data_IF_270254497703
#
_entry.id   IF_270254497703
#
_cell.length_a   1.000
_cell.length_b   1.000
_cell.length_c   1.000
_cell.angle_alpha   90.00
_cell.angle_beta   90.00
_cell.angle_gamma   90.00
#
_symmetry.space_group_name_H-M   'P 1'
#
loop_
_entity.id
_entity.type
_entity.pdbx_description
1 polymer ?
#
# COMPACT_ATOMS: atom_id res chain seq x y z
N UNK A 1 -22.37 -17.64 -46.72
CA UNK A 1 -23.87 -16.61 -46.25
C UNK A 1 -23.22 -15.55 -45.06
N UNK A 2 -22.84 -14.49 -45.27
CA UNK A 2 -23.17 -13.50 -44.71
C UNK A 2 -23.18 -13.22 -43.41
N UNK A 3 -22.57 -13.87 -42.20
CA UNK A 3 -22.74 -13.34 -40.52
C UNK A 3 -23.17 -12.25 -40.49
N UNK A 4 -22.41 -11.24 -41.33
CA UNK A 4 -22.34 -9.77 -41.02
C UNK A 4 -23.79 -9.22 -41.15
N UNK A 5 -24.60 -9.56 -41.85
CA UNK A 5 -25.91 -9.26 -41.87
C UNK A 5 -26.92 -9.45 -40.66
N UNK A 6 -26.93 -10.71 -39.90
CA UNK A 6 -27.69 -11.38 -39.18
C UNK A 6 -27.01 -10.35 -37.30
N UNK A 7 -26.37 -9.94 -37.32
CA UNK A 7 -25.60 -9.26 -36.03
C UNK A 7 -25.82 -7.60 -36.24
N UNK A 8 -26.56 -7.19 -37.07
CA UNK A 8 -26.40 -5.53 -37.24
C UNK A 8 -27.78 -5.37 -36.68
N UNK A 9 -29.04 -5.94 -36.43
CA UNK A 9 -29.88 -5.06 -36.10
C UNK A 9 -29.53 -5.36 -34.50
N UNK A 10 -28.92 -5.94 -33.64
CA UNK A 10 -28.47 -6.33 -32.64
C UNK A 10 -27.25 -5.35 -32.29
N UNK A 11 -26.58 -4.89 -33.06
CA UNK A 11 -24.97 -4.17 -32.86
C UNK A 11 -25.72 -2.68 -33.15
N UNK A 12 -26.71 -2.22 -33.85
CA UNK A 12 -27.79 -0.99 -33.26
C UNK A 12 -28.32 -0.31 -32.28
N UNK A 13 -28.81 -1.84 -31.67
CA UNK A 13 -29.48 -1.72 -30.01
C UNK A 13 -28.25 -1.46 -29.36
N UNK A 14 -27.13 -2.33 -29.19
CA UNK A 14 -25.77 -1.94 -28.59
C UNK A 14 -25.34 -0.80 -28.62
N UNK A 15 -24.99 0.03 -30.42
CA UNK A 15 -24.50 0.84 -30.11
C UNK A 15 -25.77 2.30 -29.32
N UNK A 16 -27.50 1.85 -29.22
CA UNK A 16 -27.97 3.01 -28.78
C UNK A 16 -27.36 2.91 -27.20
N UNK A 17 -27.80 1.95 -26.90
CA UNK A 17 -27.34 1.59 -25.09
C UNK A 17 -25.92 2.61 -24.48
N UNK A 18 -25.10 2.77 -25.82
CA UNK A 18 -23.49 2.71 -25.43
C UNK A 18 -23.70 3.99 -25.39
N UNK A 19 -24.87 4.95 -26.40
CA UNK A 19 -24.59 5.95 -26.39
C UNK A 19 -25.45 6.90 -25.50
N UNK A 20 -26.15 5.97 -24.72
CA UNK A 20 -27.19 6.56 -23.79
C UNK A 20 -26.58 6.70 -22.43
N UNK A 21 -25.24 5.47 -22.11
CA UNK A 21 -24.33 5.48 -20.97
C UNK A 21 -23.39 6.12 -21.05
N UNK A 22 -22.64 6.24 -22.52
CA UNK A 22 -21.24 7.12 -22.54
C UNK A 22 -20.53 6.22 -22.47
N UNK A 23 -20.55 5.23 -23.29
CA UNK A 23 -19.50 4.10 -23.35
C UNK A 23 -19.34 3.56 -21.98
N UNK A 24 -19.79 3.72 -21.06
CA UNK A 24 -19.37 3.38 -20.11
C UNK A 24 -19.73 1.64 -19.29
N UNK A 25 -20.77 1.32 -19.89
CA UNK A 25 -21.25 -0.15 -20.09
C UNK A 25 -20.43 -0.94 -20.89
N UNK A 26 -20.00 -2.17 -19.71
CA UNK A 26 -19.29 -3.52 -20.23
C UNK A 26 -20.66 -4.25 -20.70
N UNK A 27 -20.15 -5.53 -21.14
CA UNK A 27 -21.52 -6.45 -22.34
C UNK A 27 -22.61 -6.95 -20.84
N UNK A 28 -22.30 -6.89 -19.60
CA UNK A 28 -23.15 -7.69 -18.92
C UNK A 28 -23.89 -6.51 -18.35
N UNK A 29 -23.89 -5.24 -18.47
CA UNK A 29 -24.99 -4.18 -18.36
C UNK A 29 -25.46 -3.73 -19.61
N UNK A 30 -24.74 -4.08 -20.87
CA UNK A 30 -25.42 -3.97 -22.19
C UNK A 30 -26.74 -4.98 -22.21
N UNK A 31 -26.25 -6.36 -21.75
CA UNK A 31 -27.07 -7.76 -21.93
C UNK A 31 -28.08 -7.25 -20.76
N UNK A 32 -28.38 -6.47 -19.70
CA UNK A 32 -29.39 -6.01 -19.06
C UNK A 32 -30.10 -5.21 -19.83
N UNK A 33 -29.69 -4.72 -20.07
CA UNK A 33 -30.23 -3.44 -20.81
C UNK A 33 -30.92 -3.55 -21.78
N UNK A 34 -30.81 -4.80 -22.55
CA UNK A 34 -31.54 -5.26 -24.11
C UNK A 34 -32.61 -5.80 -22.96
N UNK A 35 -32.48 -7.29 -22.15
CA UNK A 35 -33.85 -7.91 -21.54
C UNK A 35 -34.70 -6.70 -20.91
N UNK A 36 -33.99 -5.26 -20.54
CA UNK A 36 -34.92 -4.60 -20.23
C UNK A 36 -35.71 -3.81 -21.25
N UNK A 37 -35.32 -3.76 -22.37
CA UNK A 37 -36.12 -3.76 -23.85
C UNK A 37 -36.57 -4.44 -24.86
N UNK A 38 -36.58 -6.06 -23.70
CA UNK A 38 -37.80 -6.91 -24.86
C UNK A 38 -36.45 -7.57 -25.59
N UNK A 39 -35.46 -7.81 -25.52
CA UNK A 39 -34.06 -8.52 -26.49
C UNK A 39 -33.47 -9.40 -25.89
N UNK A 40 -33.64 -10.34 -25.80
CA UNK A 40 -33.14 -11.58 -24.87
C UNK A 40 -32.04 -12.00 -26.12
N UNK A 41 -30.79 -12.18 -25.12
CA UNK A 41 -29.80 -12.51 -26.69
C UNK A 41 -28.89 -13.27 -24.85
N UNK A 42 -28.07 -14.14 -25.57
CA UNK A 42 -26.78 -14.71 -24.58
C UNK A 42 -25.87 -13.57 -24.54
N UNK A 43 -25.30 -13.54 -22.96
CA UNK A 43 -24.39 -12.62 -22.55
C UNK A 43 -23.22 -12.82 -23.63
N UNK A 44 -22.46 -13.83 -24.11
CA UNK A 44 -21.80 -14.26 -25.05
C UNK A 44 -21.81 -13.74 -26.54
N UNK A 45 -22.51 -13.64 -26.77
CA UNK A 45 -23.29 -13.05 -28.44
C UNK A 45 -23.35 -11.73 -28.14
N UNK A 46 -24.14 -11.24 -26.79
CA UNK A 46 -23.67 -9.85 -27.18
C UNK A 46 -22.11 -9.50 -26.64
N UNK A 47 -21.52 -9.83 -26.09
CA UNK A 47 -20.08 -9.62 -26.25
C UNK A 47 -19.44 -9.77 -27.20
N UNK A 48 -19.29 -10.98 -28.20
CA UNK A 48 -18.63 -10.81 -29.61
C UNK A 48 -19.27 -9.55 -30.02
N UNK A 49 -20.85 -9.47 -30.18
CA UNK A 49 -20.96 -8.29 -30.83
C UNK A 49 -20.43 -7.38 -30.70
N UNK A 50 -20.17 -6.74 -29.48
CA UNK A 50 -19.40 -5.81 -29.25
C UNK A 50 -18.00 -5.20 -29.82
N UNK A 51 -17.17 -6.70 -29.55
CA UNK A 51 -16.18 -6.86 -29.91
C UNK A 51 -15.89 -7.16 -31.52
N UNK A 52 -16.83 -7.29 -32.75
CA UNK A 52 -16.77 -7.01 -33.62
C UNK A 52 -17.05 -5.90 -34.32
N UNK A 53 -18.36 -5.10 -33.62
CA UNK A 53 -18.45 -3.64 -33.54
C UNK A 53 -17.64 -2.91 -32.98
N UNK A 54 -16.59 -2.72 -32.12
CA UNK A 54 -15.93 -1.99 -31.46
C UNK A 54 -16.52 -0.97 -30.65
N UNK A 55 -17.73 -1.92 -29.90
CA UNK A 55 -18.98 -0.79 -28.90
C UNK A 55 -18.55 -1.41 -27.81
N UNK A 56 -17.11 -1.86 -27.19
CA UNK A 56 -16.58 -1.94 -25.96
C UNK A 56 -16.79 -0.79 -24.99
N UNK A 57 -16.64 -1.03 -23.72
CA UNK A 57 -16.70 0.28 -22.72
C UNK A 57 -15.46 0.62 -23.00
N UNK A 58 -15.44 2.48 -22.75
CA UNK A 58 -14.19 3.01 -22.87
C UNK A 58 -13.96 3.10 -21.73
N UNK A 59 -14.19 2.52 -20.23
CA UNK A 59 -13.43 2.60 -19.06
C UNK A 59 -12.82 1.84 -18.91
N UNK A 60 -11.56 2.12 -18.91
CA UNK A 60 -10.02 1.72 -18.95
C UNK A 60 -10.15 0.81 -17.58
N UNK A 61 -9.95 -0.60 -18.24
CA UNK A 61 -9.74 -1.63 -16.79
C UNK A 61 -8.32 -1.53 -16.47
N UNK A 62 -8.62 -1.56 -15.16
CA UNK A 62 -6.96 -1.03 -14.47
C UNK A 62 -5.97 -2.02 -14.75
N UNK A 63 -4.80 -1.49 -15.40
CA UNK A 63 -4.22 -2.91 -16.31
C UNK A 63 -3.43 -3.23 -14.54
N UNK A 64 -3.33 -4.90 -14.43
CA UNK A 64 -2.61 -5.57 -13.08
C UNK A 64 -1.06 -5.14 -13.88
N UNK A 65 -0.75 -4.66 -13.34
CA UNK A 65 1.21 -4.28 -13.82
C UNK A 65 1.57 -5.63 -12.50
N UNK A 66 1.85 -6.60 -13.90
CA UNK A 66 2.64 -7.81 -13.29
C UNK A 66 4.10 -7.02 -12.72
N UNK A 67 4.33 -6.77 -11.73
CA UNK A 67 5.47 -5.75 -11.58
C UNK A 67 7.00 -7.30 -10.92
N UNK A 68 6.91 -7.59 -12.48
CA UNK A 68 7.84 -8.75 -12.51
C UNK A 68 7.56 -10.06 -11.48
N UNK A 69 8.40 -10.89 -11.64
CA UNK A 69 8.77 -11.92 -10.40
C UNK A 69 9.18 -11.57 -9.48
N UNK A 70 8.62 -11.41 -8.37
CA UNK A 70 9.32 -10.82 -6.60
C UNK A 70 10.65 -11.75 -6.70
N UNK A 71 11.40 -11.17 -6.85
CA UNK A 71 12.96 -11.85 -6.47
C UNK A 71 12.83 -12.55 -4.93
N UNK A 72 12.35 -12.05 -4.29
CA UNK A 72 12.67 -12.55 -2.85
C UNK A 72 11.40 -12.78 -2.38
N UNK A 73 11.01 -13.74 -1.59
CA UNK A 73 9.84 -13.54 -0.65
C UNK A 73 10.40 -14.47 0.36
N UNK A 74 10.14 -13.86 1.44
CA UNK A 74 10.37 -14.39 2.62
C UNK A 74 8.85 -15.28 3.59
N UNK A 75 9.52 -15.67 4.40
CA UNK A 75 8.73 -16.62 5.13
C UNK A 75 7.13 -15.24 6.19
N UNK A 76 6.63 -15.65 6.57
CA UNK A 76 5.64 -14.97 8.26
C UNK A 76 6.54 -15.06 9.08
N UNK A 77 7.60 -15.17 9.39
CA UNK A 77 8.24 -15.48 11.02
C UNK A 77 7.24 -14.20 12.26
N UNK A 78 6.63 -13.30 11.92
CA UNK A 78 5.96 -13.15 13.23
C UNK A 78 4.96 -13.52 13.87
N UNK A 79 3.87 -14.34 12.50
CA UNK A 79 2.82 -14.69 12.64
C UNK A 79 1.47 -14.19 13.58
N UNK A 80 1.69 -13.04 13.56
CA UNK A 80 0.85 -11.87 14.53
C UNK A 80 1.16 -12.24 15.80
N UNK A 81 2.42 -12.62 16.20
CA UNK A 81 3.32 -12.42 17.59
C UNK A 81 4.19 -10.99 17.62
N UNK A 82 3.20 -9.90 17.57
CA UNK A 82 4.02 -8.34 18.10
C UNK A 82 4.02 -8.10 19.42
N UNK A 83 4.72 -8.85 19.87
CA UNK A 83 5.24 -8.97 20.91
C UNK A 83 7.00 -8.73 20.74
N UNK A 84 7.45 -7.70 21.89
CA UNK A 84 8.90 -8.01 21.96
C UNK A 84 9.12 -7.68 23.16
N UNK A 85 10.60 -8.54 23.54
CA UNK A 85 10.82 -8.36 24.81
C UNK A 85 12.17 -7.59 24.77
N UNK A 86 12.90 -7.35 23.97
CA UNK A 86 13.85 -6.19 24.21
C UNK A 86 13.65 -5.08 23.32
N UNK A 87 14.12 -4.12 23.07
CA UNK A 87 14.34 -3.09 21.67
C UNK A 87 15.06 -3.53 20.36
N UNK A 88 14.87 -3.22 19.08
CA UNK A 88 15.76 -3.85 18.41
C UNK A 88 15.35 -4.89 18.47
N UNK A 89 14.61 -6.17 18.58
CA UNK A 89 14.23 -7.51 18.68
C UNK A 89 13.61 -7.61 16.96
N UNK A 90 12.03 -6.95 16.99
CA UNK A 90 11.53 -6.90 16.01
C UNK A 90 10.78 -5.28 15.48
N UNK A 91 11.55 -4.76 14.18
CA UNK A 91 10.76 -4.01 13.92
C UNK A 91 9.82 -4.58 12.27
N UNK A 92 8.67 -3.34 12.21
CA UNK A 92 7.98 -3.09 11.41
C UNK A 92 8.07 -2.14 10.68
N UNK A 93 8.15 -2.35 9.43
CA UNK A 93 8.12 -0.88 7.74
C UNK A 93 6.68 -1.34 6.95
N UNK A 94 6.70 -0.14 6.42
CA UNK A 94 5.73 -0.13 5.83
C UNK A 94 5.77 1.47 5.25
N UNK A 95 5.19 1.75 4.13
CA UNK A 95 4.92 2.89 3.05
C UNK A 95 3.88 3.42 3.03
N UNK A 96 3.71 4.73 3.50
CA UNK A 96 2.30 5.58 3.28
C UNK A 96 2.09 6.86 2.70
N UNK A 97 1.42 7.31 2.19
CA UNK A 97 1.26 8.14 0.96
C UNK A 97 0.70 9.60 1.82
N UNK A 98 1.15 10.88 1.97
CA UNK A 98 0.24 12.29 2.10
C UNK A 98 -0.01 13.04 0.78
N UNK A 99 -1.29 13.41 0.64
CA UNK A 99 -1.71 14.08 -0.04
C UNK A 99 -1.33 15.83 0.62
N UNK A 100 -0.87 16.03 -0.64
CA UNK A 100 -0.31 17.73 -0.70
C UNK A 100 -1.15 18.47 -2.17
N UNK A 101 -1.05 19.51 -2.59
CA UNK A 101 -1.29 20.60 -3.47
C UNK A 101 -0.25 20.40 -4.37
N UNK A 102 0.90 20.38 -4.37
CA UNK A 102 1.76 19.66 -4.75
C UNK A 102 2.11 18.34 -5.75
N UNK A 103 1.40 17.51 -4.94
CA UNK A 103 1.28 16.25 -5.44
C UNK A 103 1.42 15.43 -3.83
N UNK A 104 1.99 14.08 -4.13
CA UNK A 104 2.07 13.01 -3.29
C UNK A 104 3.19 13.01 -2.94
N UNK A 105 3.58 12.97 -1.34
CA UNK A 105 4.88 12.86 -0.80
C UNK A 105 4.26 11.31 -0.09
N UNK A 106 5.60 10.47 0.04
CA UNK A 106 5.35 8.93 0.21
C UNK A 106 6.43 9.32 1.65
N UNK A 107 6.00 8.35 2.81
CA UNK A 107 6.55 8.65 3.93
C UNK A 107 6.75 6.56 4.16
N UNK A 108 8.24 6.53 4.29
CA UNK A 108 8.80 5.02 4.83
C UNK A 108 9.16 5.33 6.43
N UNK A 109 8.59 3.87 7.52
CA UNK A 109 8.73 4.20 8.34
C UNK A 109 9.46 2.81 8.91
N UNK A 110 10.19 2.83 9.52
CA UNK A 110 10.68 1.31 10.76
C UNK A 110 10.04 1.71 12.40
N UNK A 111 9.08 0.79 12.35
CA UNK A 111 8.40 1.11 13.74
C UNK A 111 9.24 0.04 14.43
N UNK A 112 9.67 0.19 16.36
CA UNK A 112 10.40 -0.52 17.06
C UNK A 112 9.17 -2.01 17.79
N UNK A 113 8.98 -2.80 17.85
CA UNK A 113 7.76 -3.52 18.55
C UNK A 113 7.73 -3.74 19.86
N UNK A 114 9.03 -3.37 20.56
CA UNK A 114 9.09 -3.16 21.79
C UNK A 114 8.70 -2.79 22.17
N UNK A 115 8.70 -1.10 22.35
CA UNK A 115 8.51 0.03 22.80
C UNK A 115 7.52 1.09 21.80
N UNK A 116 7.00 0.43 20.53
CA UNK A 116 6.13 1.27 19.43
C UNK A 116 7.00 3.02 19.02
N UNK A 117 8.01 2.72 20.02
CA UNK A 117 8.69 3.85 18.76
C UNK A 117 9.06 3.80 17.22
N UNK A 118 9.15 4.67 16.76
CA UNK A 118 9.89 4.94 15.07
C UNK A 118 11.22 5.12 15.27
N UNK A 119 11.67 4.33 14.74
CA UNK A 119 13.54 4.06 15.39
C UNK A 119 13.62 4.87 13.88
N UNK A 120 13.20 5.27 13.07
CA UNK A 120 13.82 5.63 11.84
C UNK A 120 12.30 6.31 10.76
N UNK A 121 12.32 6.86 10.09
CA UNK A 121 11.42 7.63 8.54
C UNK A 121 11.97 8.19 7.73
N UNK A 122 11.65 8.28 6.76
CA UNK A 122 12.28 9.04 4.87
C UNK A 122 11.02 9.32 4.25
N UNK A 123 11.39 10.46 3.80
CA UNK A 123 9.82 11.31 2.83
C UNK A 123 10.56 11.16 1.36
N UNK A 124 9.58 11.29 0.92
CA UNK A 124 10.02 11.25 -1.00
C UNK A 124 9.15 11.52 -2.02
N UNK A 125 9.57 12.19 -2.88
CA UNK A 125 8.32 12.22 -3.64
C UNK A 125 7.97 10.65 -5.06
N UNK A 126 9.16 9.85 -4.40
CA UNK A 126 8.56 8.49 -5.25
C UNK A 126 8.73 7.24 -4.46
N UNK A 127 7.35 6.60 -4.83
CA UNK A 127 7.58 5.39 -4.02
C UNK A 127 8.37 3.69 -4.54
N UNK A 128 10.01 4.57 -4.21
CA UNK A 128 10.73 3.14 -4.87
C UNK A 128 11.94 2.71 -3.50
N UNK A 129 12.47 1.62 -4.40
CA UNK A 129 13.16 0.86 -3.41
C UNK A 129 14.31 2.25 -2.85
N UNK A 130 14.59 3.06 -3.40
CA UNK A 130 15.47 3.96 -2.99
C UNK A 130 15.12 4.22 -1.19
N UNK A 131 13.40 4.55 -1.37
CA UNK A 131 13.44 5.12 -0.22
C UNK A 131 13.08 4.35 1.42
N UNK A 132 12.82 3.19 1.01
CA UNK A 132 12.88 1.81 1.89
C UNK A 132 14.65 1.61 2.27
N UNK A 133 15.33 1.61 1.70
CA UNK A 133 16.71 1.47 1.76
C UNK A 133 17.22 2.44 2.49
N UNK A 134 17.44 3.81 2.03
CA UNK A 134 17.55 4.75 2.95
C UNK A 134 16.95 4.93 4.07
N UNK A 135 15.86 4.79 4.68
CA UNK A 135 15.07 4.28 5.95
C UNK A 135 15.82 3.37 6.77
N UNK A 136 16.20 1.98 6.08
CA UNK A 136 17.25 1.21 6.78
C UNK A 136 18.42 1.63 7.67
N UNK A 137 19.27 2.13 6.09
CA UNK A 137 19.98 3.16 6.72
C UNK A 137 20.27 3.75 7.69
N UNK A 138 19.34 5.07 7.66
CA UNK A 138 19.20 5.22 9.35
C UNK A 138 18.86 5.01 10.25
N UNK A 139 17.66 3.65 10.21
CA UNK A 139 17.83 3.15 10.99
C UNK A 139 19.01 2.40 11.93
N UNK A 140 19.64 1.96 11.11
CA UNK A 140 21.19 0.96 11.16
C UNK A 140 22.09 2.19 12.39
N UNK A 141 22.05 3.39 11.60
CA UNK A 141 23.25 4.62 12.28
C UNK A 141 22.22 4.69 13.74
N UNK A 142 21.25 4.97 13.91
CA UNK A 142 20.84 5.33 15.41
C UNK A 142 20.64 4.18 15.90
N UNK A 143 20.35 2.81 15.92
CA UNK A 143 20.33 1.61 16.54
C UNK A 143 21.28 0.28 16.46
N UNK A 144 21.70 0.23 17.66
CA UNK A 144 22.65 -1.82 17.43
C UNK A 144 21.79 -2.15 17.15
N UNK A 145 22.20 -2.60 15.60
CA UNK A 145 21.23 -3.62 15.27
C UNK A 145 21.73 -5.10 15.14
N UNK A 146 21.27 -6.12 16.12
CA UNK A 146 22.06 -7.64 16.32
C UNK A 146 21.26 -8.88 15.01
N UNK A 147 21.93 -9.34 14.84
CA UNK A 147 21.49 -10.42 13.89
C UNK A 147 20.66 -11.11 14.16
N UNK A 148 19.76 -10.96 15.65
CA UNK A 148 18.24 -11.31 16.12
C UNK A 148 16.89 -10.74 15.56
N UNK A 149 18.04 -9.37 15.00
CA UNK A 149 16.59 -8.20 14.52
C UNK A 149 15.95 -9.38 13.04
N UNK A 150 14.36 -8.81 13.82
CA UNK A 150 13.45 -9.42 12.67
C UNK A 150 12.79 -7.72 11.92
N UNK A 151 12.84 -7.65 10.41
CA UNK A 151 12.74 -6.87 10.20
C UNK A 151 10.84 -7.30 9.38
N UNK A 152 9.91 -7.02 9.69
CA UNK A 152 8.53 -7.46 8.86
C UNK A 152 7.77 -6.22 7.77
N UNK A 153 7.65 -7.06 6.63
CA UNK A 153 7.15 -5.65 5.96
C UNK A 153 5.94 -6.62 4.89
N UNK A 154 5.02 -5.80 4.01
CA UNK A 154 4.41 -6.29 3.20
C UNK A 154 5.34 -6.78 2.26
N UNK A 155 4.39 -7.60 1.15
CA UNK A 155 5.12 -8.30 -0.02
C UNK A 155 5.16 -6.73 -1.48
N UNK A 156 5.33 -5.58 -0.98
CA UNK A 156 5.65 -4.90 -1.59
C UNK A 156 6.71 -4.65 -2.78
N UNK A 157 6.88 -4.76 -3.81
CA UNK A 157 7.81 -4.65 -4.47
C UNK A 157 9.09 -4.07 -4.10
N UNK A 158 8.60 -2.90 -3.42
CA UNK A 158 10.72 -2.52 -2.68
C UNK A 158 11.21 -3.68 -1.57
N UNK A 159 10.61 -4.39 -0.76
CA UNK A 159 10.79 -5.14 -0.02
C UNK A 159 11.39 -6.42 -0.53
N UNK A 160 10.50 -7.31 -2.03
CA UNK A 160 11.18 -7.85 -2.93
C UNK A 160 12.23 -8.05 -3.64
N UNK A 161 12.75 -6.73 -3.53
CA UNK A 161 13.68 -6.15 -4.36
C UNK A 161 15.46 -7.23 -4.24
N UNK A 162 15.84 -7.42 -5.16
CA UNK A 162 17.35 -7.91 -4.50
C UNK A 162 18.02 -6.60 -4.25
N UNK A 163 18.09 -5.69 -4.18
CA UNK A 163 18.58 -4.32 -3.32
C UNK A 163 18.22 -4.49 -1.83
N UNK A 164 17.18 -4.80 -1.93
CA UNK A 164 16.76 -5.02 -0.08
C UNK A 164 16.82 -6.34 0.07
N UNK A 165 17.08 -7.49 -0.36
CA UNK A 165 17.86 -8.67 0.32
C UNK A 165 19.53 -8.12 0.29
N UNK A 166 20.16 -7.89 -0.65
CA UNK A 166 21.50 -7.65 0.09
C UNK A 166 21.67 -6.30 0.89
N UNK A 167 20.89 -5.33 1.52
CA UNK A 167 20.64 -4.78 2.41
C UNK A 167 20.51 -5.36 3.85
N UNK A 168 19.33 -6.13 3.57
CA UNK A 168 19.25 -7.07 4.89
C UNK A 168 20.28 -7.93 5.11
N UNK A 169 20.89 -8.50 4.63
CA UNK A 169 22.15 -9.66 4.72
C UNK A 169 22.92 -9.08 4.93
N UNK A 170 23.73 -7.81 4.45
CA UNK A 170 25.17 -6.90 4.98
C UNK A 170 24.69 -6.24 6.28
N UNK A 171 23.86 -6.43 6.70
CA UNK A 171 23.17 -5.57 8.39
C UNK A 171 22.84 -6.66 9.44
N UNK A 172 23.12 -8.55 8.58
CA UNK A 172 22.39 -9.68 9.61
C UNK A 172 21.04 -9.14 9.65
N UNK A 173 20.08 -8.57 9.32
CA UNK A 173 18.71 -8.52 9.58
C UNK A 173 18.15 -9.83 9.05
N UNK A 174 16.95 -10.17 9.77
CA UNK A 174 16.27 -11.48 8.86
C UNK A 174 14.97 -10.84 8.98
N UNK A 175 14.74 -10.75 7.26
CA UNK A 175 13.48 -10.44 6.80
C UNK A 175 12.41 -11.24 7.05
N UNK A 176 11.34 -10.56 7.60
CA UNK A 176 9.85 -11.21 7.38
C UNK A 176 8.66 -10.74 6.60
N UNK A 177 7.84 -11.46 5.88
CA UNK A 177 6.30 -10.98 5.06
C UNK A 177 5.39 -10.98 5.57
N UNK A 178 4.37 -10.40 5.47
CA UNK A 178 3.24 -10.53 5.72
C UNK A 178 2.73 -11.38 4.54
N UNK A 179 1.64 -12.67 4.53
CA UNK A 179 0.94 -13.24 4.01
C UNK A 179 0.11 -12.67 2.61
N UNK A 180 0.15 -12.78 1.62
CA UNK A 180 -0.40 -12.14 0.39
C UNK A 180 -2.24 -11.94 0.74
N UNK A 181 -2.31 -10.62 1.07
CA UNK A 181 -3.96 -9.98 0.81
C UNK A 181 -4.54 -10.20 2.29
N UNK A 182 -3.41 -10.45 3.19
CA UNK A 182 -3.83 -10.63 4.58
C UNK A 182 -3.64 -9.24 5.81
N UNK A 183 -4.49 -8.46 6.17
CA UNK A 183 -4.34 -7.07 6.60
C UNK A 183 -3.62 -6.89 7.69
N UNK A 184 -4.01 -8.37 8.43
CA UNK A 184 -3.86 -8.33 9.87
C UNK A 184 -2.33 -8.24 10.11
N UNK A 185 -1.15 -9.17 9.10
CA UNK A 185 -0.28 -9.43 9.58
C UNK A 185 1.08 -8.13 9.38
N UNK A 186 0.41 -6.97 8.89
CA UNK A 186 0.94 -5.37 8.97
C UNK A 186 0.52 -4.64 9.82
N UNK A 187 -0.60 -4.89 10.80
CA UNK A 187 -1.62 -3.94 11.16
C UNK A 187 -0.80 -2.77 11.91
N UNK A 188 0.27 -3.30 12.39
CA UNK A 188 1.17 -2.48 13.60
C UNK A 188 1.48 -0.88 13.03
N UNK A 189 2.22 -1.49 11.61
CA UNK A 189 3.02 -0.12 11.02
C UNK A 189 1.11 0.83 10.24
N UNK A 190 0.11 0.26 9.64
CA UNK A 190 -0.93 0.72 9.13
C UNK A 190 -1.45 1.70 10.28
N UNK A 191 -2.04 1.01 12.10
CA UNK A 191 -2.20 2.10 13.09
C UNK A 191 -1.37 2.86 13.15
N UNK A 192 -0.16 3.07 13.07
CA UNK A 192 0.62 4.30 13.31
C UNK A 192 0.35 5.13 11.96
N UNK A 193 0.58 4.72 10.60
CA UNK A 193 -0.38 5.74 9.93
C UNK A 193 -1.61 6.41 10.28
N UNK A 194 -2.38 5.17 10.61
CA UNK A 194 -4.11 5.53 10.49
C UNK A 194 -3.74 6.79 12.05
N UNK A 195 -2.90 6.89 12.67
CA UNK A 195 -2.64 8.01 14.27
C UNK A 195 -2.16 9.11 14.28
N UNK A 196 -1.45 9.06 13.02
CA UNK A 196 -0.53 10.25 12.40
C UNK A 196 -1.64 11.51 11.38
N UNK A 197 -2.34 10.19 10.76
CA UNK A 197 -3.22 11.45 9.83
C UNK A 197 -4.19 11.35 10.70
N UNK A 198 -5.16 10.72 11.22
CA UNK A 198 -5.77 11.37 12.08
C UNK A 198 -5.41 12.57 13.13
N UNK A 199 -4.27 12.36 13.77
CA UNK A 199 -4.11 13.46 14.66
C UNK A 199 -3.27 15.01 14.26
N UNK A 200 -2.89 14.61 13.17
CA UNK A 200 -1.89 15.21 12.70
C UNK A 200 -1.80 15.80 10.87
N UNK A 201 -1.94 14.56 9.95
CA UNK A 201 -2.35 15.21 8.88
C UNK A 201 -3.59 15.92 8.14
N UNK A 202 -4.54 15.15 8.94
CA UNK A 202 -6.26 15.76 8.17
C UNK A 202 -6.56 16.88 8.74
N UNK A 203 -6.10 17.48 10.24
CA UNK A 203 -5.86 18.72 10.83
C UNK A 203 -5.26 19.31 9.79
N UNK A 204 -4.34 19.49 8.89
CA UNK A 204 -3.89 20.79 8.25
C UNK A 204 -4.25 20.20 6.65
N UNK A 205 -4.38 21.75 6.12
CA UNK A 205 -4.51 21.33 4.63
C UNK A 205 -3.05 21.78 4.01
N UNK A 206 -1.90 20.56 3.55
CA UNK A 206 -0.90 20.82 3.09
C UNK A 206 -0.61 21.32 1.90
N UNK A 207 0.01 22.69 1.78
CA UNK A 207 0.55 23.05 0.14
C UNK A 207 1.69 22.18 -0.24
N UNK A 208 3.14 22.19 0.62
CA UNK A 208 3.79 22.10 -0.34
C UNK A 208 4.53 20.62 0.42
N UNK A 209 5.57 20.19 -0.46
CA UNK A 209 6.13 19.15 0.47
C UNK A 209 7.01 19.34 1.59
N UNK A 210 7.59 20.76 1.40
CA UNK A 210 8.31 20.70 2.88
C UNK A 210 7.62 20.99 3.85
N UNK A 211 6.49 21.65 3.45
CA UNK A 211 5.59 21.93 5.15
C UNK A 211 5.47 20.05 5.63
N UNK A 212 4.82 19.66 5.00
CA UNK A 212 4.67 17.96 5.09
C UNK A 212 5.40 17.37 5.61
N UNK A 213 6.91 17.54 5.28
CA UNK A 213 8.01 17.17 5.76
C UNK A 213 8.11 17.80 7.49
N UNK A 214 8.19 18.65 7.41
CA UNK A 214 8.48 19.73 8.53
C UNK A 214 7.30 18.85 9.47
N UNK A 215 6.24 18.86 9.22
CA UNK A 215 4.85 18.59 10.07
C UNK A 215 5.33 16.92 10.30
N UNK A 216 5.80 16.20 9.42
CA UNK A 216 5.98 14.73 10.03
C UNK A 216 6.73 14.63 10.78
N UNK A 217 7.97 15.71 10.52
CA UNK A 217 9.43 15.96 11.67
C UNK A 217 8.46 15.95 13.09
N UNK A 218 8.13 17.03 13.36
CA UNK A 218 7.53 17.08 14.51
C UNK A 218 6.49 16.67 15.17
N UNK A 219 5.52 16.00 14.43
CA UNK A 219 4.71 15.26 15.03
C UNK A 219 5.05 13.08 15.29
N UNK A 220 6.30 13.54 14.46
CA UNK A 220 7.18 11.87 15.06
C UNK A 220 7.89 12.16 16.68
N UNK A 221 8.18 13.19 16.29
CA UNK A 221 9.40 13.94 17.48
C UNK A 221 8.34 13.65 18.73
N UNK A 222 7.32 14.25 18.75
CA UNK A 222 5.88 14.50 19.62
C UNK A 222 5.44 13.08 19.67
N UNK A 223 5.17 11.90 18.99
CA UNK A 223 4.78 10.76 18.83
C UNK A 223 6.01 9.97 20.17
N UNK A 224 7.02 10.21 19.74
CA UNK A 224 8.24 9.19 20.50
C UNK A 224 8.50 9.69 21.90
N UNK A 225 8.77 11.33 22.06
CA UNK A 225 9.14 11.97 23.09
C UNK A 225 7.64 12.08 23.98
N UNK A 226 6.23 12.40 23.75
CA UNK A 226 5.63 13.44 24.64
C UNK A 226 4.11 12.14 24.07
N UNK A 227 3.84 11.68 23.55
CA UNK A 227 3.05 11.04 23.34
C UNK A 227 2.38 9.91 24.30
N UNK A 228 1.75 9.65 25.08
CA UNK A 228 1.48 8.52 26.26
C UNK A 228 0.48 7.49 25.28
N UNK A 229 1.50 6.43 25.71
CA UNK A 229 0.37 5.24 25.03
C UNK A 229 0.13 4.43 26.36
N UNK A 230 -1.69 4.36 26.28
CA UNK A 230 -2.69 3.69 26.76
C UNK A 230 -2.38 2.22 27.49
N UNK A 231 -1.45 0.97 27.14
CA UNK A 231 -1.12 0.33 27.30
C UNK A 231 -0.31 0.35 28.37
N UNK A 232 0.69 1.15 28.19
CA UNK A 232 1.86 1.20 28.87
C UNK A 232 1.93 2.58 29.93
N UNK A 233 0.92 3.61 29.57
CA UNK A 233 1.05 4.71 30.53
C UNK A 233 2.35 5.68 30.39
N UNK A 234 3.27 4.98 29.03
CA UNK A 234 4.55 5.85 28.80
C UNK A 234 4.27 6.63 27.65
N UNK A 235 5.49 7.20 27.31
CA UNK A 235 6.06 7.81 25.62
C UNK A 235 6.41 6.19 25.52
N UNK A 236 6.49 6.00 23.86
CA UNK A 236 8.00 5.55 23.46
C UNK A 236 8.98 5.09 24.27
N UNK A 237 9.57 6.14 23.97
CA UNK A 237 10.94 6.23 24.53
C UNK A 237 11.19 6.16 26.21
N UNK A 238 9.97 6.48 26.88
CA UNK A 238 10.04 6.47 27.97
C UNK A 238 10.34 4.82 28.60
N UNK A 239 9.42 4.21 28.14
CA UNK A 239 9.30 2.55 27.70
C UNK A 239 10.70 2.43 27.29
N UNK A 240 11.68 2.36 26.48
CA UNK A 240 12.58 2.63 25.59
C UNK A 240 13.70 2.59 27.09
N UNK A 241 13.86 3.07 27.42
CA UNK A 241 14.79 4.24 28.21
C UNK A 241 14.89 2.67 30.03
N UNK A 242 13.57 2.06 29.86
CA UNK A 242 13.50 1.39 31.29
C UNK A 242 14.07 -0.31 31.14
N UNK A 243 14.02 -0.08 29.55
CA UNK A 243 15.22 -1.49 29.60
C UNK A 243 16.52 -1.69 29.68
N UNK A 244 16.92 -0.20 29.69
CA UNK A 244 18.63 0.39 29.58
C UNK A 244 19.11 0.33 31.01
N UNK A 245 17.74 0.44 31.85
CA UNK A 245 18.18 0.66 33.19
C UNK A 245 18.11 -0.78 33.93
#
# INVERSE_FOLDING_TARGET
MDTLAWDLPLAEKIRECQNECGRTYGYRRVHIWLERNGIYRNPKTVLRVMQKYGLLSVIRRKKYRNYGDYLHRYPNLLNRDFSAEKPNQKWVTDISYIHTKQGVLYLSIIRDLYDNSIVAYKTGTEQNVNLVLGTIREAKKKEKVTAELQLHSDQGFQYTSQAYYRLTQSYGITPSMSRRGNPYDNALAENFFSILKTECIYRTKLQTYEEARLLIGEYIHFYNHQRIQLKTKLTPLEKRCQYVA
#
